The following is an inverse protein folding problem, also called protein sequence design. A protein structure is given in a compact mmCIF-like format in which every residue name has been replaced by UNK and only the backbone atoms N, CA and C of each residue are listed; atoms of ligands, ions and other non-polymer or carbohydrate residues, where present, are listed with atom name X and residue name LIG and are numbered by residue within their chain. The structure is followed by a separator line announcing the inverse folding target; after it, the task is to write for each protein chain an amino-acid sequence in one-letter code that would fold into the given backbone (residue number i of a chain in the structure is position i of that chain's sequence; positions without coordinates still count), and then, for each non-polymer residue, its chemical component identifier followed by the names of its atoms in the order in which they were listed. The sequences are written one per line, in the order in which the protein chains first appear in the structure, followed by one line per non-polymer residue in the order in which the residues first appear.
data_IF_760526305025
#
_entry.id   IF_760526305025
#
_cell.length_a   1.000
_cell.length_b   1.000
_cell.length_c   1.000
_cell.angle_alpha   90.00
_cell.angle_beta   90.00
_cell.angle_gamma   90.00
#
_symmetry.space_group_name_H-M   'P 1'
#
loop_
_entity.id
_entity.type
_entity.pdbx_description
1 polymer ?
#
# COMPACT_ATOMS: atom_id res chain seq x y z
N UNK A 1 30.18 -51.47 9.10
CA UNK A 1 30.07 -51.65 7.95
C UNK A 1 29.32 -50.63 6.92
N UNK A 2 29.60 -49.91 5.74
CA UNK A 2 29.52 -48.98 4.60
C UNK A 2 27.72 -48.68 4.42
N UNK A 3 27.31 -47.23 4.70
CA UNK A 3 28.02 -46.52 3.39
C UNK A 3 27.55 -46.85 1.96
N UNK A 4 26.62 -46.75 1.95
CA UNK A 4 25.56 -46.97 0.97
C UNK A 4 24.50 -45.77 0.33
N UNK A 5 25.79 -44.84 -0.98
CA UNK A 5 25.29 -44.26 -1.93
C UNK A 5 24.07 -43.09 -1.92
N UNK A 6 23.73 -42.23 -2.02
CA UNK A 6 24.33 -41.10 -2.84
C UNK A 6 23.58 -40.48 -4.14
N UNK A 7 23.50 -39.52 -3.67
CA UNK A 7 22.64 -38.61 -5.21
C UNK A 7 22.19 -38.55 -5.85
N UNK A 8 20.93 -38.63 -6.05
CA UNK A 8 19.79 -38.01 -7.50
C UNK A 8 20.40 -36.80 -7.50
N UNK A 9 21.46 -36.77 -8.62
CA UNK A 9 21.65 -35.77 -9.66
C UNK A 9 20.88 -36.42 -11.34
N UNK A 10 19.08 -35.51 -11.32
CA UNK A 10 19.15 -36.31 -12.84
C UNK A 10 18.79 -34.99 -12.87
N UNK A 11 19.41 -34.35 -14.38
CA UNK A 11 19.62 -32.99 -14.92
C UNK A 11 18.51 -33.54 -16.41
N UNK A 12 17.87 -32.66 -16.58
CA UNK A 12 16.56 -32.67 -17.47
C UNK A 12 17.22 -33.15 -18.88
N UNK A 13 17.50 -34.33 -19.58
CA UNK A 13 17.37 -34.63 -20.92
C UNK A 13 16.32 -34.48 -21.88
N UNK A 14 16.26 -33.29 -22.32
CA UNK A 14 15.23 -32.84 -23.19
C UNK A 14 15.67 -33.71 -24.95
N UNK A 15 15.06 -34.74 -25.12
CA UNK A 15 15.16 -35.16 -26.57
C UNK A 15 14.60 -33.87 -27.47
N UNK A 16 15.93 -33.82 -28.46
CA UNK A 16 15.56 -33.16 -29.82
C UNK A 16 15.28 -33.49 -30.69
N UNK A 17 13.99 -34.02 -31.16
CA UNK A 17 13.92 -34.71 -32.51
C UNK A 17 14.60 -33.90 -33.96
N UNK A 18 15.00 -34.34 -34.91
CA UNK A 18 15.69 -33.67 -36.21
C UNK A 18 14.40 -32.62 -36.68
N UNK A 19 14.42 -31.52 -37.13
CA UNK A 19 13.52 -31.39 -38.33
C UNK A 19 13.73 -32.07 -39.93
N UNK A 20 12.74 -32.60 -40.12
CA UNK A 20 12.51 -32.98 -41.77
C UNK A 20 12.40 -31.73 -42.33
N UNK A 21 13.89 -31.03 -43.46
CA UNK A 21 13.78 -30.26 -44.04
C UNK A 21 12.55 -30.45 -45.05
N UNK A 22 12.25 -29.71 -45.59
CA UNK A 22 11.09 -29.38 -47.23
C UNK A 22 10.24 -28.14 -47.06
N UNK A 23 10.61 -27.01 -47.69
CA UNK A 23 9.53 -26.26 -48.31
C UNK A 23 9.78 -24.34 -48.08
N UNK A 24 10.62 -23.73 -49.06
CA UNK A 24 10.97 -22.50 -49.72
C UNK A 24 10.10 -21.89 -49.26
N UNK A 25 10.44 -21.03 -48.39
CA UNK A 25 10.33 -19.32 -48.23
C UNK A 25 11.12 -18.52 -47.99
N UNK A 26 11.25 -18.06 -49.37
CA UNK A 26 12.11 -17.04 -49.03
C UNK A 26 12.59 -15.61 -48.16
N UNK A 27 13.36 -15.24 -47.54
CA UNK A 27 13.87 -14.67 -46.51
C UNK A 27 13.64 -13.48 -47.15
N UNK A 28 13.67 -11.98 -47.65
CA UNK A 28 13.40 -10.64 -47.87
C UNK A 28 14.47 -9.74 -46.42
N UNK A 29 14.66 -9.07 -46.89
CA UNK A 29 15.54 -8.15 -45.80
C UNK A 29 16.52 -7.75 -45.18
N UNK A 30 17.58 -8.87 -45.53
CA UNK A 30 19.00 -7.76 -45.30
C UNK A 30 18.93 -6.42 -45.84
N UNK A 31 18.03 -5.51 -45.48
CA UNK A 31 17.85 -3.99 -46.03
C UNK A 31 18.59 -2.86 -44.26
N UNK A 32 19.40 -3.32 -44.53
CA UNK A 32 20.42 -1.82 -43.73
C UNK A 32 20.05 -0.70 -44.40
N UNK A 33 19.11 0.46 -44.01
CA UNK A 33 19.10 1.32 -44.25
C UNK A 33 18.16 2.23 -43.11
N UNK A 34 19.08 3.12 -41.97
CA UNK A 34 18.02 4.31 -42.18
C UNK A 34 17.35 3.93 -40.40
N UNK A 35 17.62 4.09 -39.31
CA UNK A 35 17.07 4.49 -38.00
C UNK A 35 16.01 5.45 -37.86
N UNK A 36 14.79 5.44 -37.86
CA UNK A 36 13.34 5.98 -37.40
C UNK A 36 14.15 7.50 -36.75
N UNK A 37 14.33 8.57 -37.12
CA UNK A 37 14.46 9.84 -36.04
C UNK A 37 13.99 9.37 -34.81
N UNK A 38 14.53 9.46 -34.12
CA UNK A 38 13.93 9.48 -32.54
C UNK A 38 13.08 10.57 -32.46
N UNK A 39 12.03 10.40 -31.44
CA UNK A 39 10.89 11.74 -31.68
C UNK A 39 12.42 12.61 -30.05
N UNK A 40 12.59 14.10 -30.70
CA UNK A 40 13.31 14.19 -29.44
C UNK A 40 12.05 14.20 -28.53
N UNK A 41 12.47 13.48 -27.40
CA UNK A 41 12.05 13.65 -26.06
C UNK A 41 11.71 15.09 -25.84
N UNK A 42 10.63 16.00 -26.04
CA UNK A 42 10.19 17.13 -25.31
C UNK A 42 10.00 17.16 -23.90
N UNK A 43 11.04 17.22 -23.08
CA UNK A 43 11.02 17.33 -21.98
C UNK A 43 10.07 18.31 -21.07
N UNK A 44 8.45 17.98 -20.72
CA UNK A 44 8.13 18.61 -20.19
C UNK A 44 9.03 19.62 -19.10
N UNK A 45 9.57 20.55 -19.20
CA UNK A 45 9.58 21.49 -17.94
C UNK A 45 8.18 22.07 -17.40
N UNK A 46 7.73 21.61 -16.89
CA UNK A 46 6.19 21.52 -16.45
C UNK A 46 6.99 22.56 -14.82
N UNK A 47 7.34 23.79 -15.24
CA UNK A 47 7.62 24.93 -14.09
C UNK A 47 6.63 24.44 -12.90
N UNK A 48 7.16 23.22 -12.36
CA UNK A 48 6.65 23.32 -10.63
C UNK A 48 7.00 24.41 -9.87
N UNK A 49 6.24 25.62 -9.72
CA UNK A 49 6.14 26.52 -8.80
C UNK A 49 6.86 26.26 -7.64
N UNK A 50 7.27 27.15 -6.62
CA UNK A 50 7.55 26.88 -5.43
C UNK A 50 7.30 26.25 -4.98
N UNK A 51 7.75 24.63 -4.66
CA UNK A 51 7.35 23.40 -3.92
C UNK A 51 7.42 24.75 -2.67
N UNK A 52 6.58 24.33 -1.59
CA UNK A 52 6.83 24.60 -0.08
C UNK A 52 7.21 23.18 0.05
N UNK A 53 8.35 23.72 0.70
CA UNK A 53 9.20 22.33 1.22
C UNK A 53 8.81 21.81 2.10
N UNK A 54 7.97 20.69 2.43
CA UNK A 54 7.07 20.37 2.92
C UNK A 54 8.62 19.76 4.05
N UNK A 55 8.07 20.07 5.72
CA UNK A 55 8.85 19.73 7.01
C UNK A 55 9.46 18.32 6.78
N UNK A 56 10.21 17.86 7.03
CA UNK A 56 11.37 16.78 7.25
C UNK A 56 10.03 15.51 7.48
N UNK A 57 9.41 16.18 8.40
CA UNK A 57 8.46 14.96 8.90
C UNK A 57 7.19 14.51 8.11
N UNK A 58 6.54 15.58 7.18
CA UNK A 58 5.32 15.27 6.27
C UNK A 58 6.31 14.30 4.75
N UNK A 59 7.62 14.84 5.28
CA UNK A 59 8.17 14.34 3.93
C UNK A 59 8.59 12.17 4.12
N UNK A 60 8.86 12.77 5.76
CA UNK A 60 8.67 10.82 6.40
C UNK A 60 7.03 10.31 6.16
N UNK A 61 6.06 11.09 6.39
CA UNK A 61 4.88 10.54 6.56
C UNK A 61 4.33 10.13 4.82
N UNK A 62 4.80 10.88 3.82
CA UNK A 62 4.19 10.96 2.36
C UNK A 62 4.80 9.35 1.97
N UNK A 63 6.20 9.14 2.35
CA UNK A 63 7.06 8.30 1.29
C UNK A 63 6.68 7.13 2.43
N UNK A 64 5.98 6.55 3.73
CA UNK A 64 5.56 5.65 4.28
C UNK A 64 4.05 6.10 3.62
N UNK A 65 3.35 6.53 3.30
CA UNK A 65 1.87 6.27 2.71
C UNK A 65 2.81 5.53 1.51
N UNK A 66 3.29 6.14 0.76
CA UNK A 66 3.16 5.68 -0.20
C UNK A 66 4.22 3.97 -0.83
N UNK A 67 4.62 3.60 0.98
CA UNK A 67 5.57 2.50 0.68
C UNK A 67 4.07 1.48 1.20
N UNK A 68 3.35 1.87 2.09
CA UNK A 68 2.43 1.26 2.32
C UNK A 68 1.25 1.23 1.23
N UNK A 69 0.62 2.07 0.68
CA UNK A 69 0.44 1.67 -1.36
C UNK A 69 0.61 0.47 -1.61
N UNK A 70 1.94 0.62 -1.77
CA UNK A 70 2.84 -0.50 -2.44
C UNK A 70 2.59 -1.40 -2.44
N UNK A 71 2.89 -1.76 -1.20
CA UNK A 71 3.00 -3.38 -0.09
C UNK A 71 1.75 -3.47 -0.09
N UNK A 72 0.61 -3.16 -0.07
CA UNK A 72 -0.73 -3.46 -0.40
C UNK A 72 -1.09 -4.20 -1.37
N UNK A 73 -0.33 -2.91 -2.55
CA UNK A 73 -1.00 -3.39 -4.14
C UNK A 73 -0.14 -4.88 -4.50
N UNK A 74 0.76 -4.74 -3.83
CA UNK A 74 1.35 -6.03 -4.31
C UNK A 74 1.02 -7.57 -3.27
N UNK A 75 0.62 -7.17 -1.93
CA UNK A 75 0.02 -8.54 -1.04
C UNK A 75 -1.56 -8.60 -2.13
N UNK A 76 -1.94 -8.40 -2.79
CA UNK A 76 -3.53 -8.27 -3.11
C UNK A 76 -2.92 -8.97 -4.50
N UNK A 77 -2.11 -8.69 -4.98
CA UNK A 77 -1.33 -9.05 -6.30
C UNK A 77 -1.60 -10.35 -6.38
N UNK A 78 -0.71 -10.76 -4.96
CA UNK A 78 0.39 -11.99 -4.88
C UNK A 78 -1.04 -12.92 -4.44
N UNK A 79 -2.03 -12.39 -3.06
CA UNK A 79 -2.78 -13.36 -2.74
C UNK A 79 -3.86 -13.08 -3.28
N UNK A 80 -4.75 -14.57 -3.53
CA UNK A 80 -6.37 -14.68 -4.20
C UNK A 80 -7.25 -14.28 -3.29
N UNK A 81 -6.92 -12.91 -2.09
CA UNK A 81 -8.27 -12.36 -1.37
C UNK A 81 -9.05 -11.61 -1.95
N UNK A 82 -10.41 -12.16 -1.74
CA UNK A 82 -11.48 -11.20 -2.43
C UNK A 82 -12.09 -10.59 -1.44
N UNK A 83 -12.58 -8.93 -1.60
CA UNK A 83 -13.31 -8.69 -0.53
C UNK A 83 -14.62 -9.06 -0.26
N UNK A 84 -15.16 -9.16 0.82
CA UNK A 84 -16.59 -9.74 1.33
C UNK A 84 -17.63 -9.00 0.54
N UNK A 85 -18.61 -9.63 -0.07
CA UNK A 85 -19.86 -8.95 -0.74
C UNK A 85 -20.39 -8.00 0.05
N UNK A 86 -20.56 -8.13 1.30
CA UNK A 86 -21.55 -7.85 2.02
C UNK A 86 -21.15 -5.98 2.56
N UNK A 87 -20.00 -6.07 2.39
CA UNK A 87 -19.27 -4.69 3.06
C UNK A 87 -17.92 -4.40 1.93
N UNK A 88 -17.31 -4.69 1.02
CA UNK A 88 -16.68 -4.28 0.48
C UNK A 88 -15.16 -4.55 0.68
N UNK A 89 -14.99 -5.06 2.05
CA UNK A 89 -13.46 -4.59 2.88
C UNK A 89 -12.87 -5.76 2.36
N UNK A 90 -11.43 -5.69 2.99
CA UNK A 90 -10.14 -6.83 2.71
C UNK A 90 -9.29 -6.36 4.22
N UNK A 91 -10.27 -7.09 5.46
CA UNK A 91 -9.27 -6.77 6.44
C UNK A 91 -7.85 -7.64 6.63
N UNK A 92 -7.02 -7.07 7.44
CA UNK A 92 -5.36 -7.56 7.75
C UNK A 92 -4.92 -7.93 6.20
N UNK A 93 -4.71 -7.28 5.51
CA UNK A 93 -4.27 -8.03 4.25
C UNK A 93 -2.70 -7.67 4.96
N UNK A 94 -2.23 -6.45 5.33
CA UNK A 94 -0.55 -6.39 5.89
C UNK A 94 -0.74 -6.19 7.90
N UNK A 95 0.29 -6.51 8.19
CA UNK A 95 0.51 -6.01 9.15
C UNK A 95 1.57 -4.90 9.89
N UNK A 96 1.39 -3.87 11.02
CA UNK A 96 2.14 -3.03 10.67
C UNK A 96 3.76 -4.00 11.13
N UNK A 97 3.86 -5.39 11.90
CA UNK A 97 4.96 -5.75 12.03
C UNK A 97 5.70 -5.86 10.43
N UNK A 98 5.02 -6.89 10.21
CA UNK A 98 5.60 -7.01 8.30
C UNK A 98 5.64 -5.81 7.53
N UNK A 99 4.97 -5.12 7.33
CA UNK A 99 5.49 -4.03 7.09
C UNK A 99 6.42 -3.22 7.42
N UNK A 100 7.83 -3.62 8.81
CA UNK A 100 8.70 -3.56 8.75
C UNK A 100 9.37 -3.70 8.03
N UNK A 101 9.30 -5.20 8.04
CA UNK A 101 10.36 -6.10 6.58
C UNK A 101 10.17 -6.02 5.14
N UNK A 102 9.36 -5.40 5.01
CA UNK A 102 8.66 -4.90 3.80
C UNK A 102 10.06 -4.15 2.60
N UNK A 103 10.43 -4.55 1.64
CA UNK A 103 11.65 -3.94 1.30
C UNK A 103 10.91 -2.75 0.52
N UNK A 104 10.75 -1.44 1.37
CA UNK A 104 10.14 0.06 0.72
C UNK A 104 10.42 0.87 1.69
N UNK A 105 10.49 0.57 2.96
CA UNK A 105 10.54 1.21 4.27
C UNK A 105 12.49 1.45 4.16
N UNK A 106 12.46 3.01 4.29
CA UNK A 106 14.35 3.30 4.34
C UNK A 106 14.19 4.23 6.30
N UNK A 107 13.03 3.98 6.88
CA UNK A 107 12.73 4.01 7.76
C UNK A 107 12.35 3.36 8.71
N UNK A 108 12.26 3.64 10.17
CA UNK A 108 11.85 2.66 11.01
C UNK A 108 10.27 3.05 10.84
N UNK A 109 9.07 1.75 10.55
CA UNK A 109 7.67 2.20 10.63
C UNK A 109 7.37 1.63 12.04
N UNK A 110 6.92 2.51 12.69
CA UNK A 110 6.12 1.85 14.05
C UNK A 110 4.77 2.49 14.21
N UNK A 111 4.17 2.38 15.42
CA UNK A 111 2.59 2.59 15.50
C UNK A 111 2.27 3.60 15.41
N UNK A 112 3.31 4.86 16.53
CA UNK A 112 2.88 6.20 15.82
C UNK A 112 2.53 6.49 14.70
N UNK A 113 3.64 6.64 13.27
CA UNK A 113 3.48 6.33 12.01
C UNK A 113 2.19 6.26 11.67
N UNK A 114 1.70 4.84 11.93
CA UNK A 114 0.30 4.19 11.62
C UNK A 114 -0.85 4.95 11.98
N UNK A 115 -0.74 5.57 13.33
CA UNK A 115 -1.57 6.59 14.09
C UNK A 115 -1.61 7.60 13.55
N UNK A 116 -0.70 8.54 13.12
CA UNK A 116 -0.65 9.78 12.24
C UNK A 116 -1.06 9.43 11.60
N UNK A 117 -0.76 8.32 10.25
CA UNK A 117 -1.47 7.91 8.81
C UNK A 117 -2.95 7.90 9.02
N UNK A 118 -3.25 7.07 10.00
CA UNK A 118 -4.87 6.79 9.56
C UNK A 118 -5.44 8.23 10.58
N UNK A 119 -5.09 9.35 11.42
CA UNK A 119 -5.74 10.48 11.65
C UNK A 119 -5.53 11.41 10.20
N UNK A 120 -4.55 11.08 9.11
CA UNK A 120 -4.16 11.91 7.97
C UNK A 120 -5.70 11.42 7.14
N UNK A 121 -5.98 10.11 7.16
CA UNK A 121 -6.89 9.43 6.05
C UNK A 121 -7.76 10.15 6.67
N UNK A 122 -8.56 10.05 7.61
CA UNK A 122 -9.64 10.29 8.17
C UNK A 122 -9.87 12.10 8.76
N UNK A 123 -8.80 13.02 8.31
CA UNK A 123 -9.05 14.53 8.38
C UNK A 123 -9.21 14.76 7.16
N UNK A 124 -11.13 15.71 7.55
CA UNK A 124 -11.09 16.67 6.14
C UNK A 124 -10.70 17.24 5.51
N UNK A 125 -9.37 17.83 5.85
CA UNK A 125 -8.34 18.85 4.90
C UNK A 125 -8.79 20.28 5.80
N UNK A 126 -9.83 20.64 6.23
CA UNK A 126 -10.32 22.27 6.64
C UNK A 126 -10.37 22.11 8.42
N UNK A 127 -10.26 21.17 8.95
CA UNK A 127 -11.01 21.49 10.34
C UNK A 127 -9.45 20.95 11.73
N UNK A 128 -8.87 22.09 12.25
CA UNK A 128 -7.46 21.76 13.12
C UNK A 128 -8.41 20.82 14.40
N UNK A 129 -7.91 20.00 14.91
CA UNK A 129 -8.42 19.62 16.32
C UNK A 129 -8.35 21.02 17.17
N UNK A 130 -9.14 21.65 17.69
CA UNK A 130 -9.46 22.44 18.42
C UNK A 130 -8.94 22.02 19.50
N UNK A 131 -8.42 22.43 20.33
CA UNK A 131 -7.80 21.76 21.87
C UNK A 131 -9.18 21.71 22.54
N UNK A 132 -9.23 20.23 22.73
CA UNK A 132 -10.44 19.42 23.56
C UNK A 132 -10.41 18.61 24.36
N UNK A 133 -10.40 19.60 25.36
CA UNK A 133 -10.92 18.60 26.83
C UNK A 133 -12.39 18.09 26.55
N UNK A 134 -12.72 18.42 25.62
CA UNK A 134 -14.12 17.71 25.16
C UNK A 134 -14.38 16.59 24.11
N UNK A 135 -12.86 16.25 23.39
CA UNK A 135 -13.00 15.29 22.88
C UNK A 135 -12.40 13.82 23.27
N UNK A 136 -11.95 14.24 24.81
CA UNK A 136 -11.83 13.00 25.68
C UNK A 136 -12.73 12.13 25.75
N UNK A 137 -14.25 13.09 26.28
CA UNK A 137 -15.05 12.68 26.45
C UNK A 137 -16.27 11.89 25.45
N UNK A 138 -16.26 12.07 24.00
CA UNK A 138 -16.71 11.52 22.85
C UNK A 138 -15.53 10.37 22.16
N UNK A 139 -14.47 10.23 22.32
CA UNK A 139 -13.36 9.44 21.75
C UNK A 139 -12.81 8.31 22.32
N UNK A 140 -12.87 8.23 24.42
CA UNK A 140 -12.42 7.54 24.86
C UNK A 140 -12.73 6.09 24.42
N UNK A 141 -14.22 6.00 24.32
CA UNK A 141 -14.97 4.57 23.79
C UNK A 141 -14.33 4.00 22.17
N UNK A 142 -14.13 5.00 21.54
CA UNK A 142 -13.88 5.01 20.02
C UNK A 142 -12.14 5.29 20.16
N UNK A 143 -11.34 5.02 20.42
CA UNK A 143 -9.87 4.59 20.85
C UNK A 143 -9.74 3.56 21.05
N UNK A 144 -8.85 2.52 19.58
CA UNK A 144 -8.37 1.24 19.87
C UNK A 144 -7.19 1.20 20.41
N UNK A 145 -6.42 2.23 20.60
CA UNK A 145 -5.12 2.24 21.07
C UNK A 145 -4.88 1.96 22.64
N UNK A 146 -6.39 2.06 23.12
CA UNK A 146 -6.64 1.53 24.48
C UNK A 146 -7.37 0.24 24.80
N UNK A 147 -6.33 -0.58 25.49
CA UNK A 147 -6.75 -1.79 25.57
C UNK A 147 -8.01 -2.28 26.26
N UNK A 148 -8.93 -1.37 26.17
CA UNK A 148 -10.42 -1.58 26.91
C UNK A 148 -11.56 -1.99 25.86
N UNK A 149 -11.32 -1.81 24.63
CA UNK A 149 -11.98 -2.09 23.87
C UNK A 149 -12.60 -3.35 23.34
N UNK A 150 -13.71 -4.11 23.69
CA UNK A 150 -13.87 -5.52 23.12
C UNK A 150 -15.11 -5.50 22.88
N UNK A 151 -14.88 -4.58 21.66
CA UNK A 151 -15.97 -4.52 20.76
C UNK A 151 -15.25 -5.22 19.41
N UNK A 152 -15.72 -6.24 18.76
CA UNK A 152 -15.42 -7.05 17.32
C UNK A 152 -15.08 -6.62 16.18
N UNK A 153 -15.58 -5.23 16.22
CA UNK A 153 -15.62 -4.41 15.05
C UNK A 153 -15.40 -3.27 14.92
N UNK A 154 -13.89 -3.23 15.49
CA UNK A 154 -12.96 -1.74 15.22
C UNK A 154 -12.34 -1.48 14.35
N UNK A 155 -12.75 -0.79 13.32
CA UNK A 155 -12.41 -0.45 12.01
C UNK A 155 -12.43 1.15 12.37
N UNK A 156 -11.48 1.45 11.58
CA UNK A 156 -10.63 2.65 11.25
C UNK A 156 -10.24 3.16 9.88
N UNK A 157 -10.36 4.18 9.58
CA UNK A 157 -9.80 4.64 7.63
C UNK A 157 -10.21 5.13 7.23
N UNK A 158 -10.62 5.72 5.58
CA UNK A 158 -10.13 6.40 4.66
C UNK A 158 -9.63 6.38 3.46
N UNK A 159 -10.17 7.05 2.43
CA UNK A 159 -9.34 6.98 1.60
C UNK A 159 -9.07 5.84 0.57
N UNK A 160 -9.89 4.41 1.20
CA UNK A 160 -9.85 2.98 0.70
C UNK A 160 -8.60 2.36 1.52
N UNK A 161 -8.84 2.46 2.63
CA UNK A 161 -7.70 1.90 3.49
C UNK A 161 -8.37 1.76 4.66
N UNK A 162 -8.21 0.81 5.21
CA UNK A 162 -8.97 0.05 6.54
C UNK A 162 -7.67 -0.31 7.60
N UNK A 163 -8.05 -0.23 9.16
CA UNK A 163 -7.58 -0.46 10.26
C UNK A 163 -8.09 -1.52 10.94
N UNK A 164 -7.59 -2.69 11.04
CA UNK A 164 -8.46 -3.66 12.22
C UNK A 164 -7.34 -4.29 12.83
N UNK A 165 -7.72 -4.66 14.68
CA UNK A 165 -7.22 -5.48 15.19
C UNK A 165 -6.84 -6.83 14.75
N UNK A 166 -5.87 -7.43 15.14
CA UNK A 166 -5.47 -8.53 14.47
C UNK A 166 -4.16 -8.90 15.37
N UNK A 167 -3.91 -10.39 15.44
CA UNK A 167 -2.30 -11.06 16.30
C UNK A 167 -1.30 -11.29 15.28
N UNK A 168 -0.33 -11.28 15.85
CA UNK A 168 0.75 -11.78 15.11
C UNK A 168 1.73 -12.56 15.88
N UNK A 169 1.91 -14.13 16.06
CA UNK A 169 2.61 -14.93 15.96
C UNK A 169 4.23 -14.68 16.50
N UNK A 170 4.47 -14.21 17.37
CA UNK A 170 5.84 -14.00 17.49
C UNK A 170 6.31 -15.18 17.98
N UNK A 171 7.78 -15.31 17.05
CA UNK A 171 8.46 -16.90 17.51
C UNK A 171 9.46 -16.77 18.68
N UNK A 172 9.73 -15.31 18.73
CA UNK A 172 10.90 -15.64 19.97
C UNK A 172 9.75 -15.78 21.15
N UNK A 173 9.15 -15.13 21.12
CA UNK A 173 8.09 -15.25 22.72
C UNK A 173 7.56 -16.52 22.86
N UNK A 174 7.34 -17.00 21.86
CA UNK A 174 6.31 -18.02 21.24
C UNK A 174 4.82 -17.71 21.97
N UNK A 175 4.42 -16.70 22.21
CA UNK A 175 3.21 -15.85 21.78
C UNK A 175 2.34 -15.29 20.82
N UNK A 176 0.85 -14.99 20.81
CA UNK A 176 0.42 -14.03 19.96
C UNK A 176 0.85 -12.68 20.67
N UNK A 177 1.02 -11.84 19.89
CA UNK A 177 1.07 -10.09 20.24
C UNK A 177 0.01 -9.59 19.31
N UNK A 178 -0.91 -8.68 20.38
CA UNK A 178 -1.99 -7.64 19.65
C UNK A 178 -1.27 -7.26 18.54
N UNK A 179 -1.63 -6.70 17.08
CA UNK A 179 -1.06 -6.13 16.32
C UNK A 179 -2.10 -5.55 15.11
N UNK A 180 -1.74 -4.34 15.01
CA UNK A 180 -2.87 -3.44 13.94
C UNK A 180 -2.55 -4.23 12.32
N UNK A 181 -3.79 -4.56 11.63
CA UNK A 181 -3.88 -4.46 10.65
C UNK A 181 -3.67 -3.31 9.54
N UNK A 182 -3.58 -3.84 8.00
CA UNK A 182 -3.99 -2.96 7.46
C UNK A 182 -4.53 -3.17 5.85
N UNK A 183 -5.89 -2.90 5.99
CA UNK A 183 -6.62 -3.67 5.06
C UNK A 183 -6.89 -2.88 4.17
N UNK A 184 -7.89 -2.58 3.21
CA UNK A 184 -8.36 -2.05 1.70
C UNK A 184 -10.07 -1.98 1.72
N UNK A 185 -10.80 -0.75 1.43
CA UNK A 185 -11.46 -0.76 1.48
C UNK A 185 -12.12 -0.43 0.02
N UNK A 186 -13.33 -1.22 -0.47
CA UNK A 186 -13.64 -1.03 -2.19
C UNK A 186 -15.00 -1.24 -2.37
N UNK A 187 -15.13 0.25 -3.15
CA UNK A 187 -16.66 0.14 -3.74
C UNK A 187 -16.94 -0.57 -4.48
N UNK A 188 -17.91 -1.50 -3.97
CA UNK A 188 -18.89 -2.52 -4.99
C UNK A 188 -20.07 -2.32 -5.22
N UNK A 189 -20.46 -1.99 -6.35
CA UNK A 189 -21.61 -1.47 -7.10
C UNK A 189 -22.16 -2.73 -7.92
N UNK A 190 -23.37 -3.54 -7.15
CA UNK A 190 -24.05 -4.87 -7.72
C UNK A 190 -24.62 -4.51 -8.79
N UNK A 191 -25.79 -3.40 -8.57
CA UNK A 191 -26.26 -3.13 -9.53
C UNK A 191 -25.85 -2.34 -10.56
N UNK A 192 -24.96 -2.05 -11.09
CA UNK A 192 -23.79 -1.51 -12.10
C UNK A 192 -23.03 -2.91 -12.44
N UNK A 193 -23.36 -4.05 -12.03
CA UNK A 193 -23.04 -5.36 -12.83
C UNK A 193 -21.25 -5.53 -12.08
N UNK A 194 -20.57 -4.31 -10.87
CA UNK A 194 -19.41 -4.70 -10.56
C UNK A 194 -18.99 -5.37 -9.22
N UNK A 195 -19.69 -6.19 -9.29
CA UNK A 195 -19.83 -6.99 -8.41
C UNK A 195 -18.97 -8.08 -8.05
N UNK A 196 -17.84 -8.09 -9.28
CA UNK A 196 -16.76 -9.11 -8.83
C UNK A 196 -15.35 -8.43 -8.17
N UNK A 197 -15.18 -8.88 -7.02
CA UNK A 197 -14.15 -8.75 -6.11
C UNK A 197 -12.82 -8.05 -6.40
N UNK A 198 -12.50 -9.57 -7.35
CA UNK A 198 -10.87 -8.98 -8.04
C UNK A 198 -11.47 -7.95 -9.00
N UNK A 199 -12.04 -7.36 -9.73
CA UNK A 199 -12.18 -6.36 -10.57
C UNK A 199 -12.34 -4.83 -9.64
N UNK A 200 -12.99 -5.19 -8.14
CA UNK A 200 -13.42 -4.13 -7.30
C UNK A 200 -11.33 -3.46 -7.13
N UNK A 201 -11.00 -4.63 -6.44
CA UNK A 201 -9.47 -4.51 -6.01
C UNK A 201 -8.65 -4.08 -6.74
N UNK A 202 -8.78 -4.36 -8.31
CA UNK A 202 -8.03 -3.94 -9.12
C UNK A 202 -8.46 -2.81 -9.68
N UNK A 203 -9.45 -2.04 -9.51
CA UNK A 203 -10.16 -1.20 -9.75
C UNK A 203 -9.44 0.00 -8.43
N UNK A 204 -9.24 -0.49 -7.51
CA UNK A 204 -8.26 0.07 -6.09
C UNK A 204 -7.30 0.16 -6.71
N UNK A 205 -5.96 -0.17 -6.93
CA UNK A 205 -5.09 -0.76 -7.17
C UNK A 205 -4.75 0.23 -8.34
N UNK A 206 -5.13 0.45 -9.30
CA UNK A 206 -5.71 1.77 -10.41
C UNK A 206 -5.68 3.27 -10.04
N UNK A 207 -6.62 3.16 -9.14
CA UNK A 207 -7.06 4.31 -8.58
C UNK A 207 -5.58 4.85 -7.33
N UNK A 208 -4.77 4.33 -7.31
CA UNK A 208 -3.49 4.20 -6.69
C UNK A 208 -2.74 5.23 -6.25
N UNK A 209 -2.25 6.14 -8.03
CA UNK A 209 -1.52 7.55 -8.24
C UNK A 209 -2.82 8.43 -7.79
N UNK A 210 -4.10 8.40 -8.19
CA UNK A 210 -4.97 9.67 -7.51
C UNK A 210 -4.94 9.46 -5.99
N UNK A 211 -4.86 8.66 -5.49
CA UNK A 211 -4.99 8.56 -4.09
C UNK A 211 -3.66 9.11 -3.24
N UNK A 212 -2.27 8.82 -3.88
CA UNK A 212 -1.10 9.80 -3.62
C UNK A 212 -1.08 11.47 -3.64
N UNK A 213 -2.01 11.66 -4.74
CA UNK A 213 -2.21 12.89 -4.76
C UNK A 213 -3.32 13.56 -4.01
N UNK A 214 -4.05 12.62 -3.56
CA UNK A 214 -4.98 13.37 -2.68
C UNK A 214 -4.56 13.44 -1.26
N UNK A 215 -3.67 12.16 -0.73
CA UNK A 215 -2.73 12.56 0.22
C UNK A 215 -1.76 13.39 0.34
N UNK A 216 -1.15 13.88 -0.36
CA UNK A 216 0.20 15.12 -1.01
C UNK A 216 -0.97 16.40 -0.72
N UNK A 217 -1.57 16.50 -1.41
CA UNK A 217 -2.94 17.66 -1.25
C UNK A 217 -3.29 17.78 0.44
N UNK A 218 -4.04 16.82 0.91
CA UNK A 218 -3.83 16.80 2.50
C UNK A 218 -2.82 17.30 3.00
N UNK A 219 -1.64 16.67 2.80
CA UNK A 219 -0.32 17.25 3.51
C UNK A 219 -0.11 18.46 3.29
N UNK A 220 -0.16 19.07 1.98
CA UNK A 220 0.28 20.74 2.14
C UNK A 220 -0.93 21.25 2.41
N UNK A 221 -2.02 21.23 2.65
CA UNK A 221 -2.87 21.77 3.44
C UNK A 221 -2.45 21.73 4.82
N UNK A 222 -2.10 20.64 5.62
CA UNK A 222 -1.97 20.37 6.99
C UNK A 222 -0.77 21.33 7.29
N UNK A 223 0.36 21.08 6.33
CA UNK A 223 1.53 22.49 6.22
C UNK A 223 1.18 23.63 6.41
N UNK A 224 0.19 23.69 5.84
CA UNK A 224 -0.67 25.44 5.78
C UNK A 224 -0.97 25.59 6.81
N UNK A 225 -1.80 24.98 7.57
CA UNK A 225 -2.73 25.27 8.91
C UNK A 225 -1.81 25.37 10.01
N UNK A 226 -0.74 23.88 9.90
CA UNK A 226 0.12 24.01 11.41
C UNK A 226 0.74 25.07 11.37
N UNK A 227 1.21 25.82 10.38
CA UNK A 227 1.74 27.21 10.54
C UNK A 227 1.47 27.84 11.23
N UNK A 228 0.10 28.13 10.86
CA UNK A 228 -0.86 29.68 11.45
C UNK A 228 -1.45 29.26 12.91
N UNK A 229 -1.19 27.75 13.56
CA UNK A 229 -1.39 27.35 14.53
C UNK A 229 -0.83 27.50 15.49
N UNK A 230 0.83 27.85 14.73
CA UNK A 230 1.57 27.89 16.39
C UNK A 230 2.28 26.31 17.06
N UNK A 231 2.54 25.16 16.66
CA UNK A 231 3.69 24.14 16.47
C UNK A 231 2.35 23.40 17.79
N UNK A 232 1.83 23.61 18.45
CA UNK A 232 0.94 23.04 19.58
C UNK A 232 1.21 21.47 19.69
N UNK A 233 1.53 20.77 20.32
CA UNK A 233 2.44 19.24 20.07
C UNK A 233 1.36 18.44 19.92
N UNK A 234 0.31 18.29 19.14
CA UNK A 234 -0.23 17.21 18.67
C UNK A 234 0.07 15.90 17.86
N UNK A 235 0.72 16.00 18.07
CA UNK A 235 1.77 14.46 17.10
C UNK A 235 3.07 13.83 17.75
N UNK A 236 2.64 14.62 19.13
CA UNK A 236 4.24 13.52 20.29
C UNK A 236 3.45 12.59 20.62
#
# INVERSE_FOLDING_TARGET
MSGIYASLQVSPRKKRGPPSDDGVTTTPKKLRTEQPPTPKSITPSSARGPKSDLPGHLTRLLKVHNAVQQALSHALATCAISPSTDSGRVLNVLNHISLKTYSGFATSFGVEDLKRLCWLWEWDGESVPENSADAQQKGEDDNPFLESSSSSDWMRGSMGFTLSLGSHYSKSERKRIPVYGVGIEVEMDIDKGMGGGMAAVARWTAAGETRRAQFLQKLEKWAKVSVYIGFVGFMS
#
